data_IF_406688662131
#
_entry.id   IF_406688662131
#
_cell.length_a   1.000
_cell.length_b   1.000
_cell.length_c   1.000
_cell.angle_alpha   90.00
_cell.angle_beta   90.00
_cell.angle_gamma   90.00
#
_symmetry.space_group_name_H-M   'P 1'
#
loop_
_entity.id
_entity.type
_entity.pdbx_description
1 polymer ?
#
# COMPACT_ATOMS: atom_id res chain seq x y z
N UNK A 1 -23.32 18.10 -49.91
CA UNK A 1 -22.74 18.97 -49.83
C UNK A 1 -23.14 19.77 -48.10
N UNK A 2 -23.50 20.64 -48.79
CA UNK A 2 -23.89 21.75 -47.51
C UNK A 2 -23.84 20.85 -45.91
N UNK A 3 -24.97 20.00 -45.79
CA UNK A 3 -25.13 19.68 -44.52
C UNK A 3 -23.83 18.50 -43.96
N UNK A 4 -22.81 18.00 -45.41
CA UNK A 4 -21.68 17.44 -44.70
C UNK A 4 -20.52 17.88 -44.51
N UNK A 5 -20.28 19.48 -45.23
CA UNK A 5 -19.43 20.33 -44.36
C UNK A 5 -19.95 20.65 -43.66
N UNK A 6 -21.13 21.03 -43.11
CA UNK A 6 -20.89 21.26 -41.68
C UNK A 6 -20.64 20.55 -40.60
N UNK A 7 -21.12 19.17 -41.01
CA UNK A 7 -20.87 18.43 -39.64
C UNK A 7 -19.31 18.49 -40.08
N UNK A 8 -18.41 18.31 -40.59
CA UNK A 8 -16.76 18.29 -40.71
C UNK A 8 -16.43 19.36 -39.81
N UNK A 9 -16.77 20.16 -40.42
CA UNK A 9 -16.15 21.94 -39.39
C UNK A 9 -16.76 21.58 -38.09
N UNK A 10 -17.74 20.96 -37.33
CA UNK A 10 -18.46 20.82 -36.42
C UNK A 10 -17.25 19.33 -35.47
N UNK A 11 -17.10 18.75 -36.32
CA UNK A 11 -16.36 17.89 -35.94
C UNK A 11 -14.44 18.26 -35.77
N UNK A 12 -14.13 18.82 -36.30
CA UNK A 12 -12.45 19.59 -36.09
C UNK A 12 -12.97 20.77 -35.02
N UNK A 13 -14.03 21.55 -35.14
CA UNK A 13 -13.84 22.11 -33.66
C UNK A 13 -13.82 21.63 -32.90
N UNK A 14 -14.67 20.42 -32.82
CA UNK A 14 -14.68 19.52 -30.90
C UNK A 14 -13.39 19.06 -31.04
N UNK A 15 -12.45 18.62 -31.92
CA UNK A 15 -11.56 17.76 -31.69
C UNK A 15 -10.20 19.12 -31.28
N UNK A 16 -10.52 20.18 -32.06
CA UNK A 16 -9.34 21.37 -31.30
C UNK A 16 -9.81 21.45 -30.27
N UNK A 17 -11.28 21.27 -29.67
CA UNK A 17 -11.79 21.94 -28.25
C UNK A 17 -10.74 20.69 -27.12
N UNK A 18 -10.59 19.71 -28.02
CA UNK A 18 -10.70 18.74 -27.00
C UNK A 18 -8.80 18.56 -26.75
N UNK A 19 -8.24 19.10 -28.17
CA UNK A 19 -6.72 19.34 -27.89
C UNK A 19 -6.36 20.66 -27.08
N UNK A 20 -7.11 21.03 -26.68
CA UNK A 20 -6.93 22.45 -25.97
C UNK A 20 -7.08 22.22 -24.79
N UNK A 21 -8.32 20.73 -24.17
CA UNK A 21 -8.26 20.96 -23.09
C UNK A 21 -7.42 20.07 -22.35
N UNK A 22 -6.58 18.84 -23.19
CA UNK A 22 -5.35 18.22 -22.88
C UNK A 22 -4.14 19.24 -22.80
N UNK A 23 -4.32 20.10 -23.52
CA UNK A 23 -3.02 21.18 -23.67
C UNK A 23 -2.89 21.50 -21.99
N UNK A 24 -4.76 22.25 -21.47
CA UNK A 24 -4.50 22.74 -20.17
C UNK A 24 -4.52 22.10 -19.43
N UNK A 25 -5.07 21.20 -19.33
CA UNK A 25 -4.69 19.88 -18.00
C UNK A 25 -3.30 19.25 -18.26
N UNK A 26 -2.49 19.21 -19.40
CA UNK A 26 -0.89 19.06 -19.46
C UNK A 26 -0.49 19.80 -18.02
N UNK A 27 -0.80 21.34 -19.09
CA UNK A 27 0.07 22.71 -18.13
C UNK A 27 -0.34 22.71 -16.76
N UNK A 28 -1.71 22.01 -16.60
CA UNK A 28 -1.85 22.64 -14.89
C UNK A 28 -1.07 21.32 -14.33
N UNK A 29 -1.15 19.63 -14.81
CA UNK A 29 0.25 18.94 -13.92
C UNK A 29 1.63 19.39 -13.83
N UNK A 30 2.04 19.65 -14.98
CA UNK A 30 3.25 20.63 -15.17
C UNK A 30 3.53 21.63 -13.59
N UNK A 31 2.47 22.50 -13.76
CA UNK A 31 2.76 23.39 -12.58
C UNK A 31 2.34 22.55 -11.27
N UNK A 32 1.56 21.40 -10.91
CA UNK A 32 1.73 21.32 -9.80
C UNK A 32 3.21 20.53 -9.52
N UNK A 33 3.16 19.52 -10.64
CA UNK A 33 5.07 19.21 -10.28
C UNK A 33 5.97 19.78 -9.69
N UNK A 34 6.07 21.21 -10.61
CA UNK A 34 6.86 22.35 -10.37
C UNK A 34 6.70 23.06 -9.11
N UNK A 35 5.85 22.92 -8.89
CA UNK A 35 5.52 23.55 -7.33
C UNK A 35 5.71 22.27 -6.12
N UNK A 36 5.17 21.33 -6.44
CA UNK A 36 5.96 20.62 -5.70
C UNK A 36 7.51 20.42 -5.40
N UNK A 37 8.12 20.31 -6.58
CA UNK A 37 9.40 20.56 -6.34
C UNK A 37 9.99 21.90 -5.73
N UNK A 38 9.29 22.86 -6.35
CA UNK A 38 9.73 24.20 -5.42
C UNK A 38 9.51 23.95 -4.11
N UNK A 39 8.67 23.83 -3.20
CA UNK A 39 8.13 22.91 -1.73
C UNK A 39 9.37 22.10 -1.50
N UNK A 40 9.70 21.17 -2.11
CA UNK A 40 10.76 20.38 -1.75
C UNK A 40 12.02 20.81 -1.30
N UNK A 41 12.26 22.04 -2.36
CA UNK A 41 13.60 22.74 -2.49
C UNK A 41 13.79 23.77 -1.34
N UNK A 42 12.74 24.13 -1.17
CA UNK A 42 12.85 25.85 -0.06
C UNK A 42 12.60 24.82 1.49
N UNK A 43 11.87 23.54 2.01
CA UNK A 43 11.81 23.06 2.88
C UNK A 43 13.28 21.82 3.02
N UNK A 44 14.00 22.38 2.57
CA UNK A 44 15.83 21.35 2.56
C UNK A 44 15.39 20.19 2.55
N UNK A 45 14.20 19.51 1.69
CA UNK A 45 13.42 17.91 2.32
C UNK A 45 14.87 16.94 1.59
N UNK A 46 15.65 15.75 2.63
CA UNK A 46 16.48 15.55 1.98
C UNK A 46 15.83 14.35 0.65
N UNK A 47 16.65 14.16 -0.37
CA UNK A 47 16.12 13.37 -1.79
C UNK A 47 15.98 11.93 -1.09
N UNK A 48 16.47 11.39 0.13
CA UNK A 48 16.66 10.59 1.06
C UNK A 48 15.94 10.39 2.17
N UNK A 49 15.05 9.81 2.77
CA UNK A 49 14.74 9.54 3.94
C UNK A 49 14.07 8.43 4.24
N UNK A 50 14.61 7.56 5.83
CA UNK A 50 14.75 6.95 5.73
C UNK A 50 13.40 6.70 6.35
N UNK A 51 12.63 5.50 5.82
CA UNK A 51 11.37 5.06 5.59
C UNK A 51 10.45 5.21 7.22
N UNK A 52 9.09 6.18 7.64
CA UNK A 52 8.70 6.04 8.71
C UNK A 52 8.43 4.75 9.77
N UNK A 53 8.31 3.41 9.03
CA UNK A 53 8.21 2.19 9.47
C UNK A 53 9.87 1.77 10.29
N UNK A 54 10.49 2.57 9.73
CA UNK A 54 12.30 2.26 10.21
C UNK A 54 12.23 2.98 11.41
N UNK A 55 11.48 3.84 11.95
CA UNK A 55 11.44 5.16 13.23
C UNK A 55 10.83 5.05 14.08
N UNK A 56 9.89 3.65 14.15
CA UNK A 56 8.60 3.36 15.36
C UNK A 56 8.87 3.35 16.54
N UNK A 57 8.76 4.56 17.26
CA UNK A 57 9.28 4.89 18.33
C UNK A 57 8.85 5.79 19.22
N UNK A 58 7.24 6.29 18.69
CA UNK A 58 6.79 7.38 19.37
C UNK A 58 5.33 8.34 17.84
N UNK A 59 4.25 8.89 18.48
CA UNK A 59 3.10 9.57 18.41
C UNK A 59 2.86 9.53 17.16
N UNK A 60 1.55 10.08 17.33
CA UNK A 60 0.56 9.71 15.89
C UNK A 60 -0.57 10.81 15.44
N UNK A 61 -1.32 10.73 14.36
CA UNK A 61 -2.75 10.99 13.62
C UNK A 61 -2.34 11.88 12.63
N UNK A 62 -2.81 11.64 11.29
CA UNK A 62 -4.56 11.71 10.92
C UNK A 62 -4.67 11.44 9.39
N UNK A 63 -6.12 11.28 8.86
CA UNK A 63 -6.86 10.78 8.57
C UNK A 63 -6.22 10.80 6.57
N UNK A 64 -6.86 9.38 6.13
CA UNK A 64 -6.34 9.90 4.19
C UNK A 64 -7.97 8.82 3.87
N UNK A 65 -8.45 9.50 2.56
CA UNK A 65 -9.32 9.13 1.47
C UNK A 65 -9.38 7.94 1.37
N UNK A 66 -10.86 7.26 1.33
CA UNK A 66 -10.74 6.13 0.49
C UNK A 66 -11.84 5.08 1.05
N UNK A 67 -13.09 6.15 1.13
CA UNK A 67 -14.54 5.11 2.15
C UNK A 67 -15.38 4.52 0.78
N UNK A 68 -15.14 4.47 -0.32
CA UNK A 68 -16.06 3.75 -1.49
C UNK A 68 -16.24 2.59 -1.78
N UNK A 69 -15.60 2.08 -1.23
CA UNK A 69 -15.24 0.34 -1.39
C UNK A 69 -15.74 -0.42 -0.80
N UNK A 70 -16.45 -1.37 -0.69
CA UNK A 70 -16.21 -2.56 0.28
C UNK A 70 -15.36 -2.91 0.81
N UNK A 71 -15.05 -3.70 1.82
CA UNK A 71 -13.71 -4.44 1.92
C UNK A 71 -14.03 -5.37 1.40
N UNK A 72 -14.99 -6.45 0.95
CA UNK A 72 -14.75 -7.35 -0.12
C UNK A 72 -14.64 -7.33 -1.46
N UNK A 73 -14.80 -6.33 -1.99
CA UNK A 73 -14.50 -6.09 -3.31
C UNK A 73 -12.74 -6.76 -4.15
N UNK A 74 -13.01 -7.54 -4.61
CA UNK A 74 -11.33 -8.16 -5.08
C UNK A 74 -10.56 -7.52 -6.11
N UNK A 75 -11.04 -6.20 -6.56
CA UNK A 75 -10.02 -5.06 -6.97
C UNK A 75 -9.72 -3.99 -6.45
N UNK A 76 -10.55 -4.16 -4.64
CA UNK A 76 -10.00 -2.92 -3.53
C UNK A 76 -8.41 -2.93 -3.58
N UNK A 77 -7.65 -4.62 -3.57
CA UNK A 77 -6.24 -4.25 -2.98
C UNK A 77 -5.74 -3.59 -4.68
N UNK A 78 -5.60 -3.74 -5.77
CA UNK A 78 -5.26 -3.55 -6.76
C UNK A 78 -5.73 -1.91 -7.16
N UNK A 79 -6.33 -1.17 -6.20
CA UNK A 79 -6.84 -0.05 -6.31
C UNK A 79 -5.84 0.47 -5.04
N UNK A 80 -5.56 -0.22 -4.22
CA UNK A 80 -5.05 0.30 -2.92
C UNK A 80 -3.34 0.63 -3.03
N UNK A 81 -2.78 -0.27 -3.61
CA UNK A 81 -1.40 -0.55 -4.46
C UNK A 81 -1.17 0.61 -5.48
N UNK A 82 -2.23 1.06 -5.90
CA UNK A 82 -1.60 1.89 -6.68
C UNK A 82 -1.97 3.36 -6.31
N UNK A 83 -1.84 3.67 -4.99
CA UNK A 83 -1.73 4.58 -4.28
C UNK A 83 -0.09 5.00 -4.12
N UNK A 84 0.18 6.30 -4.65
CA UNK A 84 1.30 6.45 -4.12
C UNK A 84 2.24 6.59 -2.60
N UNK A 85 3.64 5.89 -2.59
CA UNK A 85 3.85 5.65 -1.32
C UNK A 85 2.81 4.77 -0.43
N UNK A 86 2.25 3.94 -1.15
CA UNK A 86 1.01 3.07 -0.15
C UNK A 86 2.57 2.20 0.32
N UNK A 87 1.87 2.06 2.37
CA UNK A 87 2.50 0.92 3.14
C UNK A 87 1.44 -0.68 2.90
N UNK A 88 1.80 -1.32 2.78
CA UNK A 88 1.14 -2.25 3.16
C UNK A 88 1.88 -3.08 3.93
N UNK A 89 1.35 -3.43 5.37
CA UNK A 89 1.35 -3.85 6.42
C UNK A 89 0.79 -5.47 6.44
N UNK A 90 1.09 -6.33 6.66
CA UNK A 90 0.81 -7.95 6.82
C UNK A 90 1.28 -8.73 8.01
N UNK A 91 -0.24 -8.96 8.11
CA UNK A 91 -0.40 -9.87 9.59
C UNK A 91 0.28 -11.55 8.60
N UNK A 92 1.35 -11.50 9.05
CA UNK A 92 2.33 -12.74 8.66
C UNK A 92 1.30 -14.17 8.65
N UNK A 93 0.99 -14.34 9.65
CA UNK A 93 0.26 -15.89 10.63
C UNK A 93 -1.01 -15.80 10.45
N UNK A 94 -1.83 -14.94 10.27
CA UNK A 94 -3.52 -14.88 9.65
C UNK A 94 -3.73 -15.24 8.36
N UNK A 95 -2.13 -14.53 7.32
CA UNK A 95 -2.45 -14.57 5.64
C UNK A 95 -1.95 -16.22 5.68
N UNK A 96 -1.02 -16.23 6.29
CA UNK A 96 -0.61 -18.23 5.47
C UNK A 96 -1.41 -19.29 6.48
N UNK A 97 -1.87 -19.12 7.76
CA UNK A 97 -2.86 -19.73 8.19
C UNK A 97 -4.34 -19.70 7.42
N UNK A 98 -4.48 -19.01 7.04
CA UNK A 98 -5.91 -18.93 5.63
C UNK A 98 -5.82 -19.39 4.36
N UNK A 99 -4.13 -19.48 3.63
CA UNK A 99 -3.70 -19.78 2.51
C UNK A 99 -3.30 -21.21 2.51
N UNK A 100 -2.47 -21.59 3.16
CA UNK A 100 -1.70 -22.84 3.20
C UNK A 100 -1.33 -23.04 4.63
N UNK A 101 -1.97 -23.02 5.38
CA UNK A 101 -1.95 -23.68 6.97
C UNK A 101 -1.59 -24.73 7.17
N UNK A 102 -1.86 -25.69 6.82
CA UNK A 102 -1.23 -27.40 6.18
C UNK A 102 0.50 -27.44 5.87
N UNK A 103 1.35 -25.99 5.62
CA UNK A 103 2.78 -26.04 5.44
C UNK A 103 3.27 -25.71 6.65
N UNK A 104 4.28 -26.86 7.20
CA UNK A 104 5.67 -26.19 8.49
C UNK A 104 5.53 -24.44 8.05
N UNK A 105 5.80 -24.37 9.66
CA UNK A 105 5.87 -22.54 9.71
C UNK A 105 6.69 -22.27 8.97
N UNK A 106 7.95 -22.85 8.69
CA UNK A 106 9.10 -22.15 7.82
C UNK A 106 8.91 -21.86 6.47
N UNK A 107 8.06 -22.72 5.71
CA UNK A 107 7.87 -22.97 4.55
C UNK A 107 6.36 -21.68 4.63
N UNK A 108 5.37 -21.51 5.05
CA UNK A 108 4.46 -20.95 5.34
C UNK A 108 5.11 -19.07 4.89
N UNK A 109 6.29 -19.01 5.70
CA UNK A 109 6.83 -18.04 6.03
C UNK A 109 7.58 -17.13 4.82
N UNK A 110 8.29 -18.42 4.10
CA UNK A 110 9.30 -18.47 3.16
C UNK A 110 8.10 -18.43 2.12
N UNK A 111 7.09 -18.79 1.76
CA UNK A 111 6.19 -18.60 0.61
C UNK A 111 5.64 -17.33 0.35
N UNK A 112 5.22 -16.84 1.96
CA UNK A 112 3.95 -15.62 1.81
C UNK A 112 5.50 -13.93 1.15
N UNK A 113 6.67 -14.14 1.77
CA UNK A 113 8.02 -13.21 1.96
C UNK A 113 8.01 -13.33 0.05
N UNK A 114 8.20 -14.74 0.02
CA UNK A 114 8.97 -14.65 -1.53
C UNK A 114 7.61 -13.90 -2.75
N UNK A 115 6.68 -14.31 -2.28
CA UNK A 115 4.94 -13.77 -3.16
C UNK A 115 4.78 -12.56 -2.77
N UNK A 116 5.22 -11.89 -1.53
CA UNK A 116 5.22 -10.16 -1.17
C UNK A 116 6.18 -9.76 -1.72
N UNK A 117 8.10 -10.27 -2.14
CA UNK A 117 8.85 -10.04 -3.26
C UNK A 117 7.95 -9.67 -4.82
N UNK A 118 7.77 -10.51 -5.30
CA UNK A 118 6.83 -10.39 -6.84
C UNK A 118 5.95 -9.21 -6.70
N UNK A 119 4.92 -8.79 -5.76
CA UNK A 119 4.24 -8.00 -5.17
C UNK A 119 4.68 -6.15 -5.02
N UNK A 120 5.55 -6.26 -4.20
CA UNK A 120 6.58 -5.05 -4.10
C UNK A 120 7.47 -4.72 -5.41
N UNK A 121 7.83 -6.07 -5.85
CA UNK A 121 8.52 -5.04 -7.09
C UNK A 121 7.48 -4.76 -8.56
N UNK A 122 6.64 -5.81 -8.53
CA UNK A 122 5.37 -4.69 -10.03
C UNK A 122 4.15 -3.28 -9.28
N UNK A 123 4.57 -3.27 -7.68
CA UNK A 123 3.61 -2.48 -7.47
C UNK A 123 4.69 -1.50 -6.96
N UNK A 124 5.61 -1.45 -6.42
CA UNK A 124 6.30 -0.72 -5.59
C UNK A 124 6.15 -0.29 -4.72
N UNK A 125 5.15 -0.57 -3.88
CA UNK A 125 4.79 -0.62 -2.82
C UNK A 125 5.42 -0.99 -1.92
N UNK A 126 5.55 -0.58 -0.49
CA UNK A 126 6.46 -0.54 0.61
C UNK A 126 5.37 -1.83 1.05
N UNK A 127 5.98 -2.56 1.50
CA UNK A 127 5.96 -4.08 2.11
C UNK A 127 6.66 -4.22 3.58
N UNK A 128 6.01 -4.69 4.87
CA UNK A 128 6.44 -4.83 5.91
C UNK A 128 5.55 -6.11 6.17
N UNK A 129 5.77 -7.28 6.55
CA UNK A 129 5.44 -8.63 7.10
C UNK A 129 5.35 -8.61 8.32
N UNK A 130 4.74 -8.74 9.06
CA UNK A 130 5.01 -9.20 10.57
C UNK A 130 4.40 -10.62 11.07
N UNK A 131 5.64 -11.03 11.91
CA UNK A 131 5.49 -12.08 12.27
C UNK A 131 5.24 -12.69 13.54
N UNK A 132 4.23 -13.06 14.31
CA UNK A 132 4.66 -13.51 15.75
C UNK A 132 5.78 -14.08 16.11
N UNK A 133 6.67 -13.81 17.52
CA UNK A 133 7.60 -14.00 17.77
C UNK A 133 7.65 -14.82 18.78
N UNK A 134 6.33 -15.21 19.09
CA UNK A 134 6.02 -16.22 19.97
C UNK A 134 6.10 -17.73 19.89
N UNK A 135 5.96 -17.95 18.31
CA UNK A 135 5.64 -18.96 17.57
C UNK A 135 6.91 -19.47 17.44
N UNK A 136 8.17 -18.78 17.37
CA UNK A 136 9.97 -18.82 17.06
C UNK A 136 10.34 -19.80 18.56
N UNK A 137 11.38 -20.54 17.90
CA UNK A 137 11.83 -21.66 19.04
C UNK A 137 13.42 -21.21 18.93
N UNK A 138 13.74 -20.61 18.02
CA UNK A 138 14.93 -19.73 17.69
C UNK A 138 14.75 -18.78 16.65
N UNK A 139 15.81 -18.04 16.57
CA UNK A 139 15.99 -16.50 15.94
C UNK A 139 15.82 -17.09 14.71
N UNK A 140 15.21 -16.26 13.63
CA UNK A 140 15.25 -16.97 12.12
C UNK A 140 15.29 -16.29 11.50
N UNK A 141 16.85 -16.04 10.64
CA UNK A 141 16.99 -15.11 9.68
C UNK A 141 16.07 -15.46 8.31
N UNK A 142 15.13 -14.83 8.01
CA UNK A 142 14.56 -14.53 6.99
C UNK A 142 14.97 -13.61 6.26
N UNK A 143 15.31 -14.27 5.11
CA UNK A 143 16.05 -12.83 3.79
C UNK A 143 15.07 -12.73 2.98
N UNK A 144 14.77 -11.70 3.46
CA UNK A 144 13.63 -10.72 3.05
C UNK A 144 14.14 -10.20 1.35
N UNK A 145 12.81 -10.32 0.16
CA UNK A 145 13.24 -9.84 -1.09
C UNK A 145 13.28 -8.08 -0.99
N UNK A 146 14.12 -7.38 -2.11
CA UNK A 146 13.81 -6.14 -2.18
C UNK A 146 12.81 -5.47 -2.79
N UNK A 147 12.63 -4.40 -1.48
CA UNK A 147 11.16 -3.88 -1.09
C UNK A 147 10.25 -4.30 0.13
N UNK A 148 10.48 -5.85 0.75
CA UNK A 148 9.96 -6.38 1.62
C UNK A 148 10.47 -6.44 3.00
N UNK A 149 10.44 -6.16 4.27
CA UNK A 149 10.53 -6.06 5.35
C UNK A 149 9.94 -7.33 5.96
N UNK A 150 10.65 -7.79 6.63
CA UNK A 150 9.84 -8.71 8.05
C UNK A 150 10.53 -8.35 9.08
N UNK A 151 9.12 -8.45 9.92
CA UNK A 151 9.88 -7.62 11.55
C UNK A 151 9.27 -8.95 11.85
N UNK A 152 9.47 -9.14 13.19
CA UNK A 152 9.15 -10.35 14.35
C UNK A 152 8.74 -9.64 15.60
N UNK A 153 7.76 -9.76 16.19
CA UNK A 153 7.20 -9.29 17.29
C UNK A 153 8.57 -9.87 18.56
N UNK A 154 8.05 -8.53 19.62
CA UNK A 154 9.51 -9.18 20.60
C UNK A 154 8.68 -9.63 21.50
N UNK A 155 9.62 -10.54 22.45
CA UNK A 155 8.85 -11.45 23.14
C UNK A 155 8.12 -10.82 24.37
N UNK A 156 6.77 -11.52 24.68
CA UNK A 156 5.72 -11.02 25.38
C UNK A 156 5.35 -9.40 24.67
N UNK A 157 5.30 -9.20 23.25
CA UNK A 157 4.77 -8.55 22.38
C UNK A 157 3.87 -9.43 21.66
N UNK A 158 2.24 -9.15 20.82
CA UNK A 158 1.84 -9.93 19.82
C UNK A 158 2.16 -9.49 18.67
N UNK A 159 2.11 -10.22 17.48
CA UNK A 159 2.11 -9.21 16.33
C UNK A 159 1.04 -8.16 16.25
N UNK A 160 -0.33 -8.16 16.99
CA UNK A 160 -1.12 -7.05 16.54
C UNK A 160 -0.69 -5.65 16.72
N UNK A 161 -0.17 -6.02 18.12
CA UNK A 161 0.55 -4.81 19.08
C UNK A 161 1.29 -3.95 18.21
N UNK A 162 2.61 -4.97 17.67
CA UNK A 162 3.42 -4.52 16.18
C UNK A 162 2.74 -3.69 15.59
N UNK A 163 2.61 -4.07 14.88
CA UNK A 163 1.25 -3.77 13.45
C UNK A 163 0.59 -2.28 14.02
N UNK A 164 -0.26 -2.38 15.08
CA UNK A 164 -0.66 -1.00 15.94
C UNK A 164 0.63 -0.10 15.67
N UNK A 165 1.69 -0.67 16.26
CA UNK A 165 3.02 0.53 16.28
C UNK A 165 3.31 1.19 15.02
N UNK A 166 3.31 0.22 14.03
CA UNK A 166 3.53 0.65 12.66
C UNK A 166 2.91 1.33 11.91
N UNK A 167 1.60 1.15 11.92
CA UNK A 167 0.50 2.09 11.28
C UNK A 167 0.45 3.43 12.41
N UNK A 168 0.73 3.70 13.39
CA UNK A 168 0.40 4.54 14.04
C UNK A 168 1.88 5.86 13.76
N UNK A 169 3.03 5.09 13.74
CA UNK A 169 4.01 5.85 13.34
C UNK A 169 4.36 5.90 12.03
N UNK A 170 3.00 5.83 11.33
CA UNK A 170 3.45 6.35 9.53
C UNK A 170 3.04 7.66 9.52
N UNK A 171 3.07 9.01 8.67
CA UNK A 171 3.04 10.14 8.73
C UNK A 171 1.26 10.10 8.13
N UNK A 172 0.84 11.39 9.16
CA UNK A 172 -0.65 11.11 8.44
C UNK A 172 -0.55 11.79 7.00
N UNK A 173 -1.74 11.11 6.16
CA UNK A 173 -2.12 11.54 4.98
C UNK A 173 -0.93 10.27 4.00
N UNK A 174 -0.39 9.67 4.70
CA UNK A 174 -0.17 8.44 3.89
C UNK A 174 -1.02 6.95 3.94
N UNK A 175 -1.30 6.82 2.96
CA UNK A 175 -1.81 5.71 2.49
C UNK A 175 -1.25 4.45 3.52
N UNK A 176 -1.60 4.07 4.40
CA UNK A 176 -1.66 2.28 4.90
C UNK A 176 -3.01 1.71 4.97
N UNK A 177 -2.57 0.24 4.08
CA UNK A 177 -3.51 -1.19 3.97
C UNK A 177 -2.62 -1.99 5.35
N UNK A 178 -3.45 -2.11 6.07
CA UNK A 178 -3.38 -3.83 6.90
C UNK A 178 -3.78 -4.93 6.32
N UNK A 179 -3.51 -5.98 6.26
CA UNK A 179 -3.74 -7.34 6.01
C UNK A 179 -3.84 -8.06 7.18
N UNK A 180 -4.94 -8.41 7.48
CA UNK A 180 -5.16 -9.48 8.38
C UNK A 180 -6.88 -10.09 8.02
N UNK A 181 -6.86 -10.92 8.76
CA UNK A 181 -8.55 -12.13 8.82
C UNK A 181 -8.94 -11.59 9.92
N UNK A 182 -8.23 -10.97 11.01
CA UNK A 182 -8.55 -10.73 12.58
C UNK A 182 -9.39 -9.94 12.57
N UNK A 183 -10.55 -9.61 12.87
CA UNK A 183 -11.57 -8.37 13.39
C UNK A 183 -11.22 -7.32 14.31
N UNK A 184 -10.44 -8.03 15.34
CA UNK A 184 -9.71 -6.61 16.04
C UNK A 184 -8.07 -6.20 15.89
N UNK A 185 -7.65 -6.54 14.96
CA UNK A 185 -6.70 -6.13 14.09
C UNK A 185 -6.84 -4.80 12.90
N UNK A 186 -8.38 -5.64 12.36
CA UNK A 186 -8.70 -4.75 11.17
C UNK A 186 -9.48 -3.25 11.75
N UNK A 187 -10.37 -3.62 13.06
CA UNK A 187 -10.80 -2.68 13.47
C UNK A 187 -9.71 -1.78 14.07
N UNK A 188 -8.42 -2.20 14.94
CA UNK A 188 -7.59 -1.31 15.43
C UNK A 188 -7.01 -0.56 14.36
N UNK A 189 -6.97 -1.13 12.69
CA UNK A 189 -6.14 -0.24 11.90
C UNK A 189 -7.29 0.78 11.29
N UNK A 190 -8.86 0.50 11.85
CA UNK A 190 -9.19 1.57 11.58
C UNK A 190 -9.86 2.67 12.37
N UNK A 191 -9.38 2.70 13.48
CA UNK A 191 -9.17 3.40 14.32
C UNK A 191 -7.89 4.34 14.46
N UNK A 192 -6.75 3.46 13.96
CA UNK A 192 -5.78 4.35 13.40
C UNK A 192 -5.50 4.87 11.80
N UNK A 193 -6.76 4.80 11.71
CA UNK A 193 -6.96 5.73 10.20
C UNK A 193 -6.06 4.81 8.71
N UNK A 194 -5.64 3.81 8.85
CA UNK A 194 -5.26 2.54 8.24
C UNK A 194 -6.36 1.82 7.71
N UNK A 195 -6.16 1.48 6.20
CA UNK A 195 -7.01 0.52 5.61
C UNK A 195 -7.12 -0.95 5.96
N UNK A 196 -8.26 -1.49 6.59
CA UNK A 196 -7.62 -3.04 6.65
C UNK A 196 -8.18 -3.59 5.04
N UNK A 197 -7.58 -4.97 5.11
CA UNK A 197 -7.98 -5.40 4.08
C UNK A 197 -7.81 -7.34 4.30
N UNK A 198 -8.83 -7.81 3.79
CA UNK A 198 -8.82 -9.19 4.14
C UNK A 198 -7.46 -10.15 3.58
N UNK A 199 -6.97 -11.02 4.33
CA UNK A 199 -6.30 -11.87 3.94
C UNK A 199 -6.53 -12.85 2.56
N UNK A 200 -7.41 -13.03 2.74
CA UNK A 200 -8.08 -13.49 1.42
C UNK A 200 -8.24 -12.57 -0.18
N UNK A 201 -8.08 -11.34 0.14
CA UNK A 201 -7.88 -10.29 -0.86
C UNK A 201 -5.86 -10.85 -1.51
N UNK A 202 -5.21 -10.67 -0.66
CA UNK A 202 -3.86 -10.57 -0.77
C UNK A 202 -3.31 -12.01 -1.31
N UNK A 203 -4.36 -13.30 -0.76
CA UNK A 203 -3.80 -14.32 -1.37
C UNK A 203 -4.34 -14.99 -2.69
N UNK A 204 -5.50 -13.71 -3.20
CA UNK A 204 -5.74 -13.95 -4.84
C UNK A 204 -4.95 -13.26 -5.60
N UNK A 205 -4.18 -11.99 -4.69
CA UNK A 205 -3.29 -11.64 -5.38
C UNK A 205 -2.09 -12.00 -5.63
N UNK A 206 -1.37 -13.08 -4.87
CA UNK A 206 -0.33 -13.58 -4.78
C UNK A 206 -0.42 -14.70 -6.00
N UNK A 207 -1.40 -15.45 -5.64
CA UNK A 207 -1.81 -16.55 -6.72
C UNK A 207 -1.60 -16.16 -8.11
N UNK A 208 -1.90 -14.76 -8.23
CA UNK A 208 -1.87 -14.09 -9.87
C UNK A 208 -0.24 -14.03 -10.54
N UNK A 209 0.55 -13.88 -9.55
CA UNK A 209 1.83 -13.56 -9.86
C UNK A 209 3.08 -14.76 -10.33
#
# INVERSE_FOLDING_TARGET
AQAEAAAEVAKRAAREGRNVDDVRLRMLLDTLVDAAQGVRRELALPSTIGRPADLVGGQAHRAMPGRALSDGDPQLLDRLLTLPQVHLVVDGYNVTKTGYGELPLSDQRSRLVSGLGGLAAQTRAEVTCVFDGAELDAPVAIVAPRGVRVKFSAPGQTADELIGELVRAEPPGRPVVVVSSDREVADAARRAQARPCPSTLLLRRLGRS
#
